data_IF_771880107162
#
_entry.id   IF_771880107162
#
_cell.length_a   1.000
_cell.length_b   1.000
_cell.length_c   1.000
_cell.angle_alpha   90.00
_cell.angle_beta   90.00
_cell.angle_gamma   90.00
#
_symmetry.space_group_name_H-M   'P 1'
#
loop_
_entity.id
_entity.type
_entity.pdbx_description
1 polymer ?
#
# COMPACT_ATOMS: atom_id res chain seq x y z
N UNK A 1 -7.86 -22.50 20.27
CA UNK A 1 -8.31 -22.76 19.05
C UNK A 1 -9.12 -21.82 17.73
N UNK A 2 -9.91 -20.57 18.32
CA UNK A 2 -10.09 -19.81 17.71
C UNK A 2 -8.89 -18.87 16.77
N UNK A 3 -7.58 -18.78 17.47
CA UNK A 3 -6.62 -17.91 16.60
C UNK A 3 -6.30 -18.39 15.53
N UNK A 4 -6.65 -19.83 15.39
CA UNK A 4 -6.10 -20.84 14.02
C UNK A 4 -7.05 -20.79 12.68
N UNK A 5 -8.40 -20.28 13.64
CA UNK A 5 -9.20 -20.30 12.05
C UNK A 5 -9.49 -18.48 11.83
N UNK A 6 -8.98 -17.42 12.47
CA UNK A 6 -9.11 -16.50 12.03
C UNK A 6 -7.62 -15.67 11.40
N UNK A 7 -6.53 -16.50 11.88
CA UNK A 7 -5.50 -16.40 10.67
C UNK A 7 -5.41 -17.00 9.26
N UNK A 8 -6.58 -18.45 9.38
CA UNK A 8 -6.71 -18.57 8.29
C UNK A 8 -7.82 -18.13 7.05
N UNK A 9 -8.45 -17.29 7.65
CA UNK A 9 -9.68 -16.50 7.15
C UNK A 9 -8.62 -15.08 6.08
N UNK A 10 -7.94 -14.37 7.57
CA UNK A 10 -7.00 -13.48 6.66
C UNK A 10 -6.13 -13.97 6.18
N UNK A 11 -5.18 -15.24 6.13
CA UNK A 11 -4.67 -16.17 4.71
C UNK A 11 -5.75 -16.09 3.53
N UNK A 12 -6.62 -16.59 3.72
CA UNK A 12 -7.73 -17.01 2.52
C UNK A 12 -7.84 -15.62 1.85
N UNK A 13 -7.82 -14.52 2.49
CA UNK A 13 -8.19 -12.94 1.91
C UNK A 13 -6.69 -12.97 0.82
N UNK A 14 -5.56 -12.57 1.72
CA UNK A 14 -4.25 -12.57 1.32
C UNK A 14 -4.17 -13.70 -0.46
N UNK A 15 -3.86 -14.90 0.59
CA UNK A 15 -3.83 -15.81 -0.67
C UNK A 15 -5.28 -16.10 -1.92
N UNK A 16 -6.17 -15.42 -1.56
CA UNK A 16 -6.98 -15.48 -2.47
C UNK A 16 -7.43 -14.50 -3.48
N UNK A 17 -6.49 -13.10 -2.98
CA UNK A 17 -6.41 -12.07 -3.44
C UNK A 17 -5.12 -11.71 -3.91
N UNK A 18 -3.83 -12.18 -3.35
CA UNK A 18 -3.32 -12.17 -3.98
C UNK A 18 -1.89 -13.00 -4.77
N UNK A 19 -2.81 -13.54 -5.71
CA UNK A 19 -1.91 -14.68 -6.67
C UNK A 19 -1.11 -13.28 -7.40
N UNK A 20 -0.09 -13.01 -6.78
CA UNK A 20 1.18 -12.28 -7.71
C UNK A 20 1.77 -12.88 -8.34
N UNK A 21 0.84 -13.08 -9.81
CA UNK A 21 1.37 -13.48 -10.56
C UNK A 21 2.36 -12.35 -11.04
N UNK A 22 3.95 -12.93 -10.74
CA UNK A 22 5.24 -12.27 -11.15
C UNK A 22 5.49 -12.57 -12.71
N UNK A 23 4.97 -11.58 -13.90
CA UNK A 23 4.99 -11.93 -14.90
C UNK A 23 6.77 -11.58 -15.03
N UNK A 24 6.89 -12.58 -15.69
CA UNK A 24 8.77 -12.72 -16.43
C UNK A 24 8.91 -11.55 -17.13
N UNK A 25 9.70 -10.36 -16.99
CA UNK A 25 10.14 -9.60 -18.29
C UNK A 25 11.96 -10.15 -18.15
N UNK A 26 12.24 -10.25 -19.69
CA UNK A 26 13.60 -10.63 -19.68
C UNK A 26 14.50 -8.91 -20.05
N UNK A 27 15.45 -8.80 -18.44
CA UNK A 27 16.36 -7.86 -18.97
C UNK A 27 17.28 -8.13 -19.89
N UNK A 28 16.82 -8.03 -21.04
CA UNK A 28 17.59 -8.04 -22.24
C UNK A 28 19.55 -7.33 -22.09
N UNK A 29 20.62 -7.70 -22.10
CA UNK A 29 21.66 -7.02 -21.57
C UNK A 29 22.60 -7.60 -21.69
N UNK A 30 22.93 -8.52 -22.21
CA UNK A 30 24.27 -9.17 -22.39
C UNK A 30 24.98 -10.48 -20.56
N UNK A 31 25.06 -11.58 -21.54
CA UNK A 31 25.67 -13.04 -20.89
C UNK A 31 25.28 -12.89 -18.99
N UNK A 32 24.77 -13.84 -19.03
CA UNK A 32 24.44 -14.71 -17.85
C UNK A 32 24.40 -13.94 -16.54
N UNK A 33 22.78 -13.79 -16.47
CA UNK A 33 22.57 -14.15 -14.57
C UNK A 33 20.74 -13.66 -14.43
N UNK A 34 20.18 -14.90 -15.08
CA UNK A 34 18.63 -14.87 -14.83
C UNK A 34 18.66 -15.04 -12.95
N UNK A 35 18.58 -13.55 -13.03
CA UNK A 35 17.89 -13.52 -11.19
C UNK A 35 16.04 -13.74 -11.67
N UNK A 36 16.26 -15.56 -11.23
CA UNK A 36 14.61 -15.84 -10.91
C UNK A 36 13.94 -14.88 -10.05
N UNK A 37 13.20 -13.84 -10.18
CA UNK A 37 12.29 -13.30 -9.37
C UNK A 37 11.34 -14.27 -8.96
N UNK A 38 11.26 -15.05 -8.19
CA UNK A 38 10.39 -15.75 -7.59
C UNK A 38 10.47 -15.60 -6.22
N UNK A 39 10.87 -14.63 -5.74
CA UNK A 39 11.58 -14.65 -3.87
C UNK A 39 10.41 -13.47 -2.95
N UNK A 40 9.89 -12.99 -3.18
CA UNK A 40 8.94 -12.33 -2.93
C UNK A 40 7.70 -12.63 -2.34
N UNK A 41 6.95 -13.93 -2.77
CA UNK A 41 5.53 -14.49 -2.18
C UNK A 41 6.46 -15.74 -1.71
N UNK A 42 7.32 -16.32 -1.69
CA UNK A 42 8.18 -17.19 -1.02
C UNK A 42 8.36 -17.45 0.05
N UNK A 43 9.17 -15.97 0.29
CA UNK A 43 9.80 -15.67 1.09
C UNK A 43 8.81 -15.31 2.71
N UNK A 44 7.82 -15.14 2.42
CA UNK A 44 6.77 -14.03 3.15
C UNK A 44 5.84 -15.41 3.87
N UNK A 45 5.54 -16.33 2.73
CA UNK A 45 4.82 -17.58 2.98
C UNK A 45 5.71 -18.23 4.20
N UNK A 46 6.91 -18.73 3.96
CA UNK A 46 8.17 -19.62 4.61
C UNK A 46 7.97 -18.87 5.97
N UNK A 47 8.13 -17.36 5.78
CA UNK A 47 8.32 -16.36 6.79
C UNK A 47 7.64 -16.63 7.99
N UNK A 48 6.38 -16.81 7.40
CA UNK A 48 4.86 -16.85 8.37
C UNK A 48 4.61 -18.31 8.83
N UNK A 49 5.19 -19.46 8.23
CA UNK A 49 5.31 -20.66 8.72
C UNK A 49 6.33 -21.00 9.47
N UNK A 50 7.61 -20.30 9.50
CA UNK A 50 8.23 -20.73 10.31
C UNK A 50 9.51 -19.92 10.98
N UNK A 51 8.13 -18.81 11.35
CA UNK A 51 8.37 -17.81 12.42
C UNK A 51 7.35 -18.04 13.43
N UNK A 52 7.86 -17.49 14.83
CA UNK A 52 6.73 -17.66 15.95
C UNK A 52 6.46 -16.12 15.93
N UNK A 53 5.42 -15.42 16.21
CA UNK A 53 4.56 -14.20 16.29
C UNK A 53 5.18 -13.44 17.33
N UNK A 54 6.13 -13.59 17.96
CA UNK A 54 7.49 -13.41 18.67
C UNK A 54 8.38 -12.51 17.93
N UNK A 55 9.02 -13.68 16.96
CA UNK A 55 10.55 -13.16 16.04
C UNK A 55 9.53 -12.53 14.94
N UNK A 56 8.33 -12.75 14.33
CA UNK A 56 7.49 -11.69 13.34
C UNK A 56 7.89 -10.70 14.02
N UNK A 57 7.73 -10.05 15.08
CA UNK A 57 7.20 -9.33 16.00
C UNK A 57 8.36 -8.21 15.96
N UNK A 58 9.88 -8.82 16.35
CA UNK A 58 11.23 -8.55 16.15
C UNK A 58 11.45 -7.82 15.06
N UNK A 59 11.10 -8.55 14.12
CA UNK A 59 11.73 -8.46 12.53
C UNK A 59 10.68 -7.23 12.12
N UNK A 60 9.84 -7.21 12.46
CA UNK A 60 8.78 -5.81 11.86
C UNK A 60 9.18 -4.67 12.74
N UNK A 61 9.61 -4.66 14.03
CA UNK A 61 10.28 -3.67 14.52
C UNK A 61 11.28 -3.06 13.77
N UNK A 62 12.35 -4.12 13.87
CA UNK A 62 13.51 -3.51 13.10
C UNK A 62 13.43 -2.74 11.46
N UNK A 63 12.57 -3.65 10.92
CA UNK A 63 12.18 -3.29 9.52
C UNK A 63 11.26 -1.74 9.78
N UNK A 64 10.56 -1.79 10.36
CA UNK A 64 9.68 -0.38 10.54
C UNK A 64 10.72 0.82 10.95
N UNK A 65 11.61 0.57 12.04
CA UNK A 65 12.69 1.31 12.12
C UNK A 65 13.64 2.05 10.97
N UNK A 66 13.73 1.15 10.34
CA UNK A 66 14.68 0.92 8.84
C UNK A 66 13.85 2.04 7.70
N UNK A 67 12.39 1.95 7.98
CA UNK A 67 11.68 2.65 7.35
C UNK A 67 11.58 3.99 7.54
N UNK A 68 11.95 4.63 8.68
CA UNK A 68 11.60 5.95 9.12
C UNK A 68 11.23 6.24 9.88
N UNK A 69 10.17 5.09 10.67
CA UNK A 69 9.35 4.99 11.73
C UNK A 69 9.79 5.43 13.09
N UNK A 70 8.97 6.27 13.84
CA UNK A 70 9.65 7.13 15.21
C UNK A 70 9.51 5.44 15.72
N UNK A 71 10.34 5.61 17.00
CA UNK A 71 9.79 3.99 18.22
C UNK A 71 8.65 4.20 18.78
N UNK A 72 7.94 5.27 19.37
CA UNK A 72 6.98 5.55 20.02
C UNK A 72 5.63 5.00 18.78
N UNK A 73 5.73 5.39 17.48
CA UNK A 73 5.20 4.84 16.39
C UNK A 73 4.97 3.61 16.50
N UNK A 74 6.66 3.15 15.92
CA UNK A 74 6.31 1.52 15.93
C UNK A 74 6.14 0.71 17.29
N UNK A 75 6.13 0.87 18.54
CA UNK A 75 5.34 0.52 19.22
C UNK A 75 3.90 0.08 19.43
N UNK A 76 3.27 1.57 19.22
CA UNK A 76 2.04 1.41 18.88
C UNK A 76 1.89 0.78 18.04
N UNK A 77 2.08 0.74 17.03
CA UNK A 77 1.81 -0.20 15.63
C UNK A 77 1.59 -1.57 16.12
N UNK A 78 3.18 -2.32 16.69
CA UNK A 78 2.89 -3.17 17.06
C UNK A 78 1.82 -4.11 18.00
N UNK A 79 1.57 -2.83 18.76
CA UNK A 79 0.45 -3.61 19.98
C UNK A 79 -0.73 -3.09 19.65
N UNK A 80 -1.02 -3.01 18.40
CA UNK A 80 -2.16 -2.83 17.74
C UNK A 80 -2.96 -3.56 17.88
N UNK A 81 -4.25 -3.64 18.45
CA UNK A 81 -4.94 -5.39 18.29
C UNK A 81 -5.52 -5.24 16.63
N UNK A 82 -5.88 -3.90 15.92
CA UNK A 82 -6.54 -3.72 14.41
C UNK A 82 -5.83 -4.58 13.97
N UNK A 83 -4.49 -5.18 13.96
CA UNK A 83 -3.96 -5.76 13.48
C UNK A 83 -3.30 -7.53 13.65
N UNK A 84 -3.74 -8.05 13.20
CA UNK A 84 -3.24 -9.43 13.51
C UNK A 84 -1.18 -9.63 12.90
N UNK A 85 -0.70 -10.20 13.86
CA UNK A 85 0.37 -10.64 13.48
C UNK A 85 1.30 -10.88 11.62
N UNK A 86 0.19 -11.48 11.43
CA UNK A 86 0.08 -11.46 9.49
C UNK A 86 0.23 -10.21 8.74
N UNK A 87 -0.95 -9.50 9.26
CA UNK A 87 -1.34 -8.56 8.88
C UNK A 87 -0.33 -7.36 9.06
N UNK A 88 0.01 -7.37 10.24
CA UNK A 88 1.23 -6.20 10.71
C UNK A 88 2.76 -6.46 9.87
N UNK A 89 3.16 -7.71 9.55
CA UNK A 89 3.75 -8.47 8.54
C UNK A 89 3.59 -7.72 7.16
N UNK A 90 2.63 -8.00 6.62
CA UNK A 90 2.04 -7.84 5.26
C UNK A 90 2.28 -6.48 5.10
N UNK A 91 1.76 -5.88 5.88
CA UNK A 91 1.62 -4.03 5.98
C UNK A 91 3.47 -3.77 5.93
N UNK A 92 4.29 -4.45 6.68
CA UNK A 92 5.68 -3.64 6.83
C UNK A 92 6.14 -3.78 5.50
N UNK A 93 6.33 -5.22 5.32
CA UNK A 93 6.70 -5.90 4.15
C UNK A 93 6.15 -5.03 2.32
N UNK A 94 5.18 -4.93 2.85
CA UNK A 94 4.73 -3.92 1.37
C UNK A 94 5.24 -2.51 1.51
N UNK A 95 5.86 -1.90 2.55
CA UNK A 95 6.38 -1.02 2.44
C UNK A 95 8.10 -0.66 3.11
N UNK A 96 7.90 -2.04 2.86
CA UNK A 96 10.11 -1.95 2.77
C UNK A 96 10.38 -2.26 0.64
N UNK A 97 9.35 -2.44 0.39
CA UNK A 97 9.22 -3.01 -0.76
C UNK A 97 9.34 -2.00 -1.62
N UNK A 98 8.71 -0.85 -1.37
CA UNK A 98 9.07 1.01 -1.82
C UNK A 98 10.12 1.41 -1.32
N UNK A 99 11.59 0.40 -2.25
CA UNK A 99 12.80 0.62 -1.62
C UNK A 99 13.33 1.96 -2.11
N UNK A 100 13.99 3.35 -1.82
CA UNK A 100 14.19 4.20 -1.75
C UNK A 100 13.34 5.62 -1.77
N UNK A 101 11.99 5.39 -1.46
CA UNK A 101 10.61 6.09 -1.37
C UNK A 101 10.56 6.80 0.18
N UNK A 102 11.24 8.14 0.03
CA UNK A 102 11.18 8.78 1.32
C UNK A 102 10.01 9.04 1.92
N UNK A 103 9.72 9.09 3.52
CA UNK A 103 8.67 9.52 4.70
C UNK A 103 8.23 8.26 4.61
N UNK A 104 8.08 7.03 4.42
CA UNK A 104 7.42 5.99 4.70
C UNK A 104 7.18 5.24 5.74
N UNK A 105 7.70 6.37 7.24
CA UNK A 105 7.71 6.49 8.26
C UNK A 105 6.17 6.80 8.60
N UNK A 106 5.66 7.98 8.14
CA UNK A 106 4.68 8.63 7.84
C UNK A 106 3.29 7.91 7.95
N UNK A 107 3.57 6.99 7.12
CA UNK A 107 2.72 5.83 6.85
C UNK A 107 2.13 4.62 8.44
N UNK A 108 3.71 4.83 8.57
CA UNK A 108 3.56 3.55 9.80
C UNK A 108 3.00 4.40 11.12
N UNK A 109 2.99 5.82 11.53
CA UNK A 109 2.49 6.88 12.09
C UNK A 109 0.71 6.67 12.29
N UNK A 110 0.75 7.26 11.01
CA UNK A 110 -1.27 6.67 10.79
C UNK A 110 -1.77 5.84 11.30
N UNK A 111 -1.29 4.66 10.29
CA UNK A 111 -1.65 3.26 10.53
C UNK A 111 -2.01 2.78 12.40
N UNK A 112 -0.27 3.38 13.28
CA UNK A 112 -0.61 2.90 14.45
C UNK A 112 -1.42 4.01 15.28
N UNK A 113 -1.92 5.13 14.41
CA UNK A 113 -2.59 6.42 15.71
C UNK A 113 -4.22 6.28 14.95
N UNK A 114 -4.55 5.46 13.77
CA UNK A 114 -5.66 5.75 13.48
C UNK A 114 -6.30 4.59 13.41
N UNK A 115 -5.68 3.85 12.80
CA UNK A 115 -6.56 2.00 12.71
C UNK A 115 -6.59 1.34 14.36
N UNK A 116 -8.42 1.01 14.23
CA UNK A 116 -9.17 0.74 15.21
C UNK A 116 -9.37 -0.43 15.59
N UNK A 117 -10.44 -0.85 14.16
CA UNK A 117 -10.73 -1.91 13.62
C UNK A 117 -9.91 -3.29 12.19
N UNK A 118 -10.50 -3.96 12.54
CA UNK A 118 -9.58 -5.01 11.38
C UNK A 118 -10.02 -3.99 9.80
N UNK A 119 -10.93 -3.58 9.54
CA UNK A 119 -11.35 -3.02 7.66
C UNK A 119 -10.36 -1.63 7.72
N UNK A 120 -9.75 -0.77 9.27
CA UNK A 120 -8.70 0.21 8.98
C UNK A 120 -7.60 -0.82 8.72
N UNK A 121 -7.31 -1.90 9.11
CA UNK A 121 -5.65 -2.26 9.08
C UNK A 121 -5.74 -3.03 7.68
N UNK A 122 -6.99 -4.10 6.80
CA UNK A 122 -7.22 -4.17 5.47
C UNK A 122 -6.72 -2.67 5.11
N UNK A 123 -7.63 -1.80 4.64
CA UNK A 123 -6.98 -0.58 4.20
C UNK A 123 -5.68 0.24 4.12
N UNK A 124 -4.91 -0.14 5.60
CA UNK A 124 -3.27 -0.23 5.38
C UNK A 124 -2.92 -1.05 4.65
N UNK A 125 -3.09 -2.68 5.13
CA UNK A 125 -2.47 -3.03 3.79
C UNK A 125 -2.08 -3.27 2.67
N UNK A 126 -3.72 -3.15 2.22
CA UNK A 126 -3.93 -3.21 1.04
C UNK A 126 -3.66 -2.32 -0.05
N UNK A 127 -3.83 -0.56 0.66
CA UNK A 127 -2.77 0.58 0.56
C UNK A 127 -1.58 0.13 -0.02
N UNK A 128 -0.61 -0.18 1.15
CA UNK A 128 0.51 -0.04 0.68
C UNK A 128 0.82 -1.15 -0.50
N UNK A 129 0.22 -2.42 -0.56
CA UNK A 129 0.67 -3.45 -1.49
C UNK A 129 -0.07 -2.95 -2.82
N UNK A 130 -0.85 -1.78 -3.16
CA UNK A 130 -0.99 -1.27 -4.17
C UNK A 130 -0.48 -0.05 -4.65
N UNK A 131 0.41 0.81 -3.75
CA UNK A 131 1.49 1.65 -3.72
C UNK A 131 3.02 0.61 -4.32
N UNK A 132 2.67 -0.40 -3.68
CA UNK A 132 4.13 -1.28 -4.26
C UNK A 132 4.00 -2.23 -5.55
N UNK A 133 2.73 -1.65 -6.09
CA UNK A 133 2.46 -2.67 -7.40
C UNK A 133 2.66 -1.03 -8.12
N UNK A 134 2.33 0.20 -8.06
CA UNK A 134 2.40 1.15 -8.44
C UNK A 134 3.79 1.54 -9.02
N UNK A 135 4.69 1.31 -7.97
CA UNK A 135 5.95 1.35 -7.76
C UNK A 135 7.18 0.95 -8.76
N UNK A 136 6.64 -0.21 -8.84
CA UNK A 136 7.19 -1.28 -10.13
C UNK A 136 6.87 -0.38 -11.81
N UNK A 137 5.70 0.14 -11.90
CA UNK A 137 5.51 0.82 -12.91
C UNK A 137 6.20 2.37 -13.47
N UNK A 138 5.81 3.12 -12.26
CA UNK A 138 6.03 4.49 -12.00
C UNK A 138 6.84 4.66 -10.50
N UNK A 139 8.30 4.22 -10.86
CA UNK A 139 8.93 5.09 -9.39
C UNK A 139 8.67 5.97 -8.71
N UNK A 140 8.35 5.79 -7.56
CA UNK A 140 8.02 6.89 -6.65
C UNK A 140 9.13 7.58 -5.65
N UNK A 141 9.13 8.95 -5.94
CA UNK A 141 10.28 9.19 -4.71
C UNK A 141 9.94 9.23 -3.44
N UNK A 142 8.49 9.95 -3.13
CA UNK A 142 8.18 10.01 -1.56
C UNK A 142 7.01 9.76 -1.06
N UNK A 143 6.58 9.50 -0.04
CA UNK A 143 5.42 9.37 0.31
C UNK A 143 4.92 10.77 1.65
N UNK A 144 3.65 11.49 0.91
CA UNK A 144 2.70 12.86 1.77
C UNK A 144 2.01 12.14 2.31
N UNK A 145 1.65 13.35 3.29
CA UNK A 145 0.16 12.75 3.55
C UNK A 145 -0.69 14.07 4.01
N UNK A 146 -1.99 13.27 3.17
CA UNK A 146 -3.36 14.78 3.60
C UNK A 146 -3.97 14.12 4.56
N UNK A 147 -4.33 14.54 5.46
CA UNK A 147 -4.83 14.02 6.74
C UNK A 147 -4.30 12.62 7.27
N UNK A 148 -5.18 11.69 7.20
CA UNK A 148 -4.62 10.16 7.68
C UNK A 148 -4.30 9.42 6.06
N UNK A 149 -4.26 10.25 4.99
CA UNK A 149 -4.21 9.26 3.65
C UNK A 149 -2.70 9.78 3.11
N UNK A 150 -2.24 8.21 3.00
CA UNK A 150 -0.58 8.36 2.57
C UNK A 150 -0.82 8.70 0.63
N UNK A 151 0.02 10.10 0.42
CA UNK A 151 -0.11 10.38 -1.09
C UNK A 151 1.12 10.16 -1.74
N UNK A 152 1.05 9.64 -2.40
CA UNK A 152 2.32 8.97 -3.33
C UNK A 152 2.90 9.98 -4.57
N UNK A 153 4.14 10.34 -4.19
CA UNK A 153 4.96 11.31 -5.26
C UNK A 153 5.82 10.83 -6.18
N UNK A 154 5.69 10.60 -7.66
CA UNK A 154 6.03 9.94 -8.40
C UNK A 154 8.12 10.77 -8.38
N UNK A 155 8.67 9.64 -8.62
CA UNK A 155 10.04 10.51 -9.17
C UNK A 155 9.88 11.34 -10.47
N UNK A 156 8.74 11.75 -10.85
CA UNK A 156 8.59 12.14 -12.24
C UNK A 156 7.63 13.96 -11.79
N UNK A 157 7.45 13.77 -10.74
CA UNK A 157 6.60 14.93 -9.86
C UNK A 157 5.44 14.43 -10.03
N UNK A 158 4.82 13.77 -10.51
CA UNK A 158 3.18 13.30 -10.57
C UNK A 158 2.61 12.39 -9.34
N UNK A 159 1.42 13.59 -8.82
CA UNK A 159 0.52 13.47 -7.63
C UNK A 159 -0.09 12.19 -8.01
N UNK A 160 0.43 10.70 -6.93
CA UNK A 160 -0.83 9.76 -6.92
C UNK A 160 -1.32 9.36 -5.62
N UNK A 161 -2.53 9.29 -5.89
CA UNK A 161 -4.34 8.46 -4.63
C UNK A 161 -3.84 7.39 -5.12
N UNK A 162 -3.54 6.38 -4.02
CA UNK A 162 -3.39 5.02 -4.41
C UNK A 162 -4.42 4.49 -3.18
N UNK A 163 -5.51 4.41 -2.98
CA UNK A 163 -6.08 3.51 -2.29
C UNK A 163 -7.14 1.61 -2.62
N UNK A 164 -6.96 1.66 -1.19
CA UNK A 164 -7.80 0.65 -1.36
C UNK A 164 -9.20 1.01 -1.03
N UNK A 165 -10.11 1.22 -1.64
CA UNK A 165 -11.68 1.10 -2.00
C UNK A 165 -12.33 0.36 -2.56
N UNK A 166 -13.21 -0.74 -2.12
CA UNK A 166 -14.37 -1.29 -3.00
C UNK A 166 -14.69 -0.30 -3.90
N UNK A 167 -15.83 0.93 -3.61
CA UNK A 167 -16.15 1.89 -4.45
C UNK A 167 -16.01 3.03 -3.92
N UNK A 168 -16.16 3.79 -4.61
CA UNK A 168 -15.60 5.11 -4.76
C UNK A 168 -16.39 5.89 -5.39
N UNK A 169 -17.49 7.04 -4.46
CA UNK A 169 -18.71 8.04 -5.03
C UNK A 169 -18.32 9.17 -5.23
N UNK A 170 -18.53 10.25 -5.84
CA UNK A 170 -18.71 11.83 -5.25
C UNK A 170 -19.39 12.24 -4.59
N UNK A 171 -18.61 12.28 -3.50
CA UNK A 171 -19.43 13.41 -1.87
C UNK A 171 -18.50 14.84 -1.87
N UNK A 172 -19.36 14.94 -1.01
CA UNK A 172 -18.65 16.42 -0.04
C UNK A 172 -16.97 16.05 -0.06
N UNK A 173 -16.58 15.29 0.50
CA UNK A 173 -15.96 14.67 1.47
C UNK A 173 -15.25 14.60 -0.18
N UNK A 174 -15.08 13.77 -1.35
CA UNK A 174 -14.19 12.97 -2.08
C UNK A 174 -14.02 14.71 -2.70
N UNK A 175 -14.80 15.55 -3.36
CA UNK A 175 -14.36 17.09 -3.67
C UNK A 175 -13.37 17.49 -2.64
N UNK A 176 -13.45 18.01 -1.69
CA UNK A 176 -12.95 18.67 -0.39
C UNK A 176 -11.50 17.95 -0.47
N UNK A 177 -10.92 16.19 -0.60
CA UNK A 177 -9.94 16.00 -0.42
C UNK A 177 -9.10 16.08 -2.03
N UNK A 178 -9.77 15.89 -3.11
CA UNK A 178 -9.77 16.04 -4.62
C UNK A 178 -8.84 17.30 -4.66
N UNK A 179 -9.86 18.40 -3.76
CA UNK A 179 -9.31 19.62 -4.39
C UNK A 179 -7.86 19.99 -3.00
N UNK A 180 -7.11 19.42 -2.11
CA UNK A 180 -6.88 19.06 -1.38
C UNK A 180 -5.33 18.20 -1.70
N UNK A 181 -5.42 17.70 -3.12
CA UNK A 181 -4.57 16.83 -3.99
C UNK A 181 -4.29 17.42 -4.88
N UNK A 182 -5.34 18.26 -5.23
CA UNK A 182 -4.30 19.69 -6.39
C UNK A 182 -3.95 20.65 -5.95
N UNK A 183 -4.08 21.18 -4.50
CA UNK A 183 -3.13 22.15 -4.37
C UNK A 183 -1.75 21.46 -3.69
N UNK A 184 -1.56 20.22 -3.19
CA UNK A 184 -0.47 19.33 -3.11
C UNK A 184 0.19 19.07 -4.38
N UNK A 185 -0.13 18.91 -6.00
CA UNK A 185 -0.05 18.82 -6.73
C UNK A 185 0.86 20.16 -7.69
N UNK A 186 0.37 21.18 -7.07
CA UNK A 186 1.21 22.58 -7.58
C UNK A 186 2.51 23.07 -6.35
N UNK A 187 2.69 21.88 -5.72
CA UNK A 187 3.76 22.09 -4.81
C UNK A 187 5.11 22.46 -5.10
N UNK A 188 5.75 23.33 -4.79
CA UNK A 188 7.70 22.84 -5.24
C UNK A 188 8.47 21.38 -5.51
N UNK A 189 8.45 20.89 -6.99
CA UNK A 189 8.77 19.68 -7.01
C UNK A 189 7.99 18.22 -7.25
N UNK A 190 6.76 19.02 -7.84
CA UNK A 190 5.83 17.98 -8.33
C UNK A 190 5.09 19.03 -10.20
N UNK A 191 4.69 18.13 -10.93
CA UNK A 191 4.11 18.52 -12.51
C UNK A 191 3.20 18.82 -12.51
N UNK A 192 2.28 19.20 -11.54
CA UNK A 192 0.60 18.98 -11.53
C UNK A 192 0.27 17.92 -11.81
N UNK A 193 0.53 16.85 -12.42
CA UNK A 193 -0.50 15.85 -12.50
C UNK A 193 -1.19 15.26 -11.63
N UNK A 194 -1.92 14.81 -11.75
CA UNK A 194 -2.68 13.41 -10.27
C UNK A 194 -3.14 12.69 -11.19
N UNK A 195 -2.94 11.37 -10.35
CA UNK A 195 -3.38 10.32 -11.03
C UNK A 195 -4.22 9.33 -10.00
N UNK A 196 -5.18 9.00 -10.03
CA UNK A 196 -5.92 8.12 -8.84
C UNK A 196 -6.01 6.75 -9.35
N UNK A 197 -5.11 6.07 -8.31
CA UNK A 197 -5.68 4.67 -8.60
C UNK A 197 -6.39 3.85 -7.49
N UNK A 198 -7.35 2.87 -7.89
CA UNK A 198 -8.32 2.46 -6.85
C UNK A 198 -8.24 1.09 -7.49
N UNK A 199 -8.20 0.26 -6.03
CA UNK A 199 -8.81 -1.35 -6.48
C UNK A 199 -9.83 -2.18 -6.50
N UNK A 200 -10.69 -0.94 -6.54
CA UNK A 200 -12.44 -0.96 -6.68
C UNK A 200 -12.71 -0.19 -7.86
N UNK A 201 -13.84 -0.09 -7.84
CA UNK A 201 -14.64 0.71 -8.99
C UNK A 201 -15.00 2.33 -8.27
N UNK A 202 -14.62 2.81 -9.23
CA UNK A 202 -15.15 4.58 -9.51
C UNK A 202 -16.79 4.26 -10.08
N UNK A 203 -17.16 5.28 -9.28
CA UNK A 203 -18.37 5.64 -9.21
C UNK A 203 -18.72 6.49 -11.17
N UNK A 204 -19.71 6.19 -12.04
CA UNK A 204 -19.75 7.22 -13.40
C UNK A 204 -19.69 8.68 -13.19
N UNK A 205 -20.33 9.20 -11.67
CA UNK A 205 -20.10 10.51 -11.45
C UNK A 205 -18.44 11.00 -11.03
N UNK A 206 -18.24 10.13 -10.25
CA UNK A 206 -15.86 10.65 -9.91
C UNK A 206 -15.91 10.38 -10.91
N UNK A 207 -16.14 9.79 -11.42
CA UNK A 207 -15.07 9.81 -12.99
C UNK A 207 -14.99 11.24 -13.62
N UNK A 208 -16.38 11.25 -14.45
CA UNK A 208 -16.63 12.59 -14.62
C UNK A 208 -16.29 13.79 -14.33
N UNK A 209 -16.01 13.42 -12.90
CA UNK A 209 -15.40 14.90 -11.67
C UNK A 209 -14.19 14.86 -12.02
N UNK A 210 -13.68 13.51 -12.06
CA UNK A 210 -12.11 13.44 -12.15
C UNK A 210 -11.66 14.14 -13.08
N UNK A 211 -12.03 13.76 -14.60
CA UNK A 211 -11.88 13.96 -15.79
C UNK A 211 -11.88 15.72 -16.01
N UNK A 212 -13.12 15.92 -15.44
CA UNK A 212 -13.23 17.25 -15.67
C UNK A 212 -12.18 18.67 -15.36
N UNK A 213 -11.62 17.88 -13.86
CA UNK A 213 -10.28 18.04 -13.53
C UNK A 213 -9.03 17.94 -13.97
N UNK A 214 -8.84 17.48 -15.09
CA UNK A 214 -7.15 16.93 -15.48
C UNK A 214 -6.42 15.80 -15.04
N UNK A 215 -7.86 14.98 -14.27
CA UNK A 215 -7.13 13.70 -13.28
C UNK A 215 -7.15 12.81 -13.84
N UNK A 216 -6.30 11.88 -14.32
CA UNK A 216 -6.20 10.45 -14.43
C UNK A 216 -7.05 9.14 -13.52
N UNK A 217 -7.94 8.45 -14.01
CA UNK A 217 -8.31 7.84 -12.59
C UNK A 217 -8.00 6.04 -13.69
N UNK A 218 -7.78 5.03 -12.42
CA UNK A 218 -7.89 3.95 -13.13
C UNK A 218 -8.35 2.95 -12.07
N UNK A 219 -8.94 2.05 -12.35
CA UNK A 219 -9.99 1.54 -10.87
C UNK A 219 -9.61 0.08 -11.40
N UNK A 220 -10.23 -0.88 -10.71
CA UNK A 220 -9.89 -2.46 -10.34
C UNK A 220 -8.21 -2.86 -10.75
N UNK A 221 -7.70 -2.07 -10.20
CA UNK A 221 -6.37 -2.19 -9.97
C UNK A 221 -5.93 -3.24 -9.34
N UNK A 222 -6.60 -3.95 -7.97
CA UNK A 222 -6.67 -5.61 -7.49
C UNK A 222 -7.86 -6.06 -7.54
N UNK A 223 -7.61 -8.08 -8.22
CA UNK A 223 -8.42 -8.57 -8.46
C UNK A 223 -9.48 -8.54 -7.27
N UNK A 224 -10.35 -7.46 -7.25
CA UNK A 224 -11.85 -8.33 -6.56
C UNK A 224 -12.14 -9.20 -6.39
N UNK A 225 -12.96 -9.89 -5.47
CA UNK A 225 -13.17 -11.57 -5.42
C UNK A 225 -14.79 -11.38 -6.75
N UNK A 226 -15.08 -10.45 -6.98
CA UNK A 226 -15.84 -10.77 -8.21
C UNK A 226 -14.93 -10.51 -9.39
N UNK A 227 -14.98 -11.99 -9.94
CA UNK A 227 -14.77 -12.35 -11.16
C UNK A 227 -16.55 -12.43 -11.97
#
# INVERSE_FOLDING_TARGET
MLQHELDQIAWASFAGGATFSILTMPIGGGAGAALTVTDVTTSFDEMLREKSPTDLKIINRKTLLSLGAREKDTERFLNNNAFSPSAQSAFVLNLKSLNGVANRGAFVHTAAETSSDESDAIFCVQTAALMSKIHKEKPLARLEMIGDFPICVGKDGTTIVAFQWDYAAWTSGAAGFISDVQKLATQPGKNHNVFVALSGQVSPRLQQELEARGITVQDRLAPGPLK
#
